data_IF_972958596556
#
_entry.id   IF_972958596556
#
_cell.length_a   1.000
_cell.length_b   1.000
_cell.length_c   1.000
_cell.angle_alpha   90.00
_cell.angle_beta   90.00
_cell.angle_gamma   90.00
#
_symmetry.space_group_name_H-M   'P 1'
#
loop_
_entity.id
_entity.type
_entity.pdbx_description
1 polymer ?
#
# COMPACT_ATOMS: atom_id res chain seq x y z
N UNK A 1 12.50 -13.59 14.87
CA UNK A 1 13.20 -12.77 14.08
C UNK A 1 14.09 -12.58 13.37
N UNK A 2 15.47 -13.72 14.27
CA UNK A 2 16.23 -14.22 13.37
C UNK A 2 15.85 -15.30 12.57
N UNK A 3 14.54 -16.26 12.73
CA UNK A 3 14.44 -17.07 11.48
C UNK A 3 13.48 -16.27 10.47
N UNK A 4 12.83 -15.56 10.58
CA UNK A 4 12.05 -14.82 9.58
C UNK A 4 12.93 -14.15 8.98
N UNK A 5 13.94 -13.82 9.11
CA UNK A 5 15.22 -13.00 8.52
C UNK A 5 16.24 -14.14 7.53
N UNK A 6 16.33 -15.21 8.34
CA UNK A 6 16.76 -16.39 7.76
C UNK A 6 16.23 -17.20 6.53
N UNK A 7 14.61 -17.48 6.27
CA UNK A 7 13.63 -17.75 5.86
C UNK A 7 13.67 -16.68 4.63
N UNK A 8 13.53 -15.34 4.77
CA UNK A 8 13.55 -14.28 3.80
C UNK A 8 14.78 -14.22 3.26
N UNK A 9 16.00 -14.74 3.46
CA UNK A 9 17.27 -14.68 2.61
C UNK A 9 17.40 -16.29 2.24
N UNK A 10 16.63 -17.09 3.00
CA UNK A 10 17.26 -18.52 2.46
C UNK A 10 16.98 -18.67 0.77
N UNK A 11 18.00 -19.12 0.02
CA UNK A 11 17.87 -19.61 -1.13
C UNK A 11 17.71 -18.12 -2.01
N UNK A 12 18.40 -17.31 -1.50
CA UNK A 12 18.48 -15.84 -2.23
C UNK A 12 20.23 -15.26 -2.04
N UNK A 13 20.80 -14.58 -2.57
CA UNK A 13 21.95 -13.52 -2.54
C UNK A 13 21.47 -12.62 -1.59
N UNK A 14 20.71 -12.02 -0.92
CA UNK A 14 19.95 -11.15 -0.26
C UNK A 14 20.78 -11.11 0.78
N UNK A 15 21.38 -9.94 1.64
CA UNK A 15 21.76 -9.93 2.92
C UNK A 15 20.77 -9.59 3.40
N UNK A 16 20.99 -9.65 5.19
CA UNK A 16 20.04 -9.36 5.86
C UNK A 16 19.19 -7.84 6.50
N UNK A 17 20.42 -6.91 5.93
CA UNK A 17 19.90 -5.53 6.15
C UNK A 17 18.73 -5.53 4.80
N UNK A 18 19.04 -5.79 3.50
CA UNK A 18 18.11 -5.87 2.45
C UNK A 18 16.86 -6.99 2.70
N UNK A 19 16.87 -7.39 3.55
CA UNK A 19 16.01 -8.46 3.82
C UNK A 19 14.39 -7.49 4.78
N UNK A 20 15.40 -7.15 5.24
CA UNK A 20 14.66 -5.91 6.88
C UNK A 20 14.18 -4.44 5.99
N UNK A 21 15.34 -4.05 4.81
CA UNK A 21 14.44 -3.44 3.98
C UNK A 21 13.49 -3.30 2.91
N UNK A 22 13.57 -4.42 2.32
CA UNK A 22 12.34 -4.96 1.90
C UNK A 22 11.26 -5.61 2.80
N UNK A 23 11.24 -6.03 3.87
CA UNK A 23 10.40 -5.91 4.74
C UNK A 23 9.00 -4.97 4.90
N UNK A 24 10.22 -3.59 5.28
CA UNK A 24 9.70 -2.78 5.81
C UNK A 24 8.92 -1.86 4.51
N UNK A 25 9.38 -2.26 3.12
CA UNK A 25 8.43 -1.26 2.11
C UNK A 25 7.87 -1.77 1.78
N UNK A 26 7.87 -3.77 2.11
CA UNK A 26 6.25 -4.32 1.57
C UNK A 26 5.34 -4.05 2.98
N UNK A 27 5.67 -3.69 4.13
CA UNK A 27 4.98 -3.91 5.54
C UNK A 27 4.04 -2.04 4.80
N UNK A 28 5.11 -1.40 4.84
CA UNK A 28 4.34 0.15 4.15
C UNK A 28 3.36 0.35 3.04
N UNK A 29 4.04 -0.48 2.00
CA UNK A 29 2.76 -0.67 0.85
C UNK A 29 1.50 -1.14 1.24
N UNK A 30 1.42 -2.26 2.06
CA UNK A 30 0.30 -2.80 2.79
C UNK A 30 -0.80 -2.33 3.44
N UNK A 31 0.03 -1.16 4.90
CA UNK A 31 -0.53 -0.25 5.11
C UNK A 31 -1.24 1.31 4.24
N UNK A 32 -0.40 1.02 3.32
CA UNK A 32 -1.38 2.15 2.16
C UNK A 32 -2.39 1.82 1.32
N UNK A 33 -2.41 0.18 1.30
CA UNK A 33 -3.61 -0.43 0.50
C UNK A 33 -4.65 -0.46 1.14
N UNK A 34 -4.60 -0.67 2.56
CA UNK A 34 -5.64 -1.14 3.70
C UNK A 34 -6.44 -0.03 4.01
N UNK A 35 -5.80 1.68 3.82
CA UNK A 35 -6.16 2.81 4.06
C UNK A 35 -6.58 3.55 2.67
N UNK A 36 -6.08 3.05 1.47
CA UNK A 36 -7.15 2.84 0.25
C UNK A 36 -8.20 2.17 -0.16
N UNK A 37 -8.27 1.04 0.48
CA UNK A 37 -9.58 0.19 0.86
C UNK A 37 -10.66 0.75 1.09
N UNK A 38 -10.60 1.09 2.80
CA UNK A 38 -10.94 1.58 3.71
C UNK A 38 -11.44 2.88 3.19
N UNK A 39 -10.59 3.80 2.15
CA UNK A 39 -11.12 5.07 1.86
C UNK A 39 -11.92 5.20 0.92
N UNK A 40 -11.88 3.74 -0.14
CA UNK A 40 -12.67 3.58 -1.07
C UNK A 40 -14.11 3.21 -0.86
N UNK A 41 -14.57 2.24 0.77
CA UNK A 41 -15.75 2.12 1.19
C UNK A 41 -16.32 3.43 1.46
N UNK A 42 -15.94 4.53 2.17
CA UNK A 42 -16.24 4.87 2.67
C UNK A 42 -17.08 6.29 1.66
N UNK A 43 -15.89 6.24 0.55
CA UNK A 43 -16.18 7.16 -0.70
C UNK A 43 -17.70 6.64 -1.19
N UNK A 44 -17.92 4.68 -1.07
CA UNK A 44 -18.95 4.64 -1.72
C UNK A 44 -20.00 4.77 -0.73
N UNK A 45 -20.35 5.17 0.28
CA UNK A 45 -21.53 5.77 1.05
C UNK A 45 -21.44 6.67 1.15
N UNK A 46 -20.21 7.82 0.58
CA UNK A 46 -20.45 9.91 0.72
C UNK A 46 -20.84 9.84 -0.74
N UNK A 47 -22.13 10.72 -1.09
CA UNK A 47 -22.22 10.86 -2.06
C UNK A 47 -21.73 12.39 -2.62
N UNK A 48 -21.40 13.40 -1.55
CA UNK A 48 -20.50 14.72 -1.60
C UNK A 48 -19.27 14.43 -1.56
N UNK A 49 -18.37 13.20 -1.05
CA UNK A 49 -17.17 13.01 -1.38
C UNK A 49 -16.81 12.16 -2.64
N UNK A 50 -18.21 11.72 -3.01
CA UNK A 50 -18.41 11.03 -4.62
C UNK A 50 -17.90 11.88 -5.95
N UNK A 51 -18.70 13.05 -5.32
CA UNK A 51 -19.12 14.26 -5.90
C UNK A 51 -17.56 15.28 -6.55
N UNK A 52 -16.88 15.43 -4.83
CA UNK A 52 -15.59 15.99 -5.17
C UNK A 52 -14.78 15.27 -5.66
N UNK A 53 -14.69 13.78 -5.64
CA UNK A 53 -13.46 12.48 -6.39
C UNK A 53 -13.48 12.75 -8.02
N UNK A 54 -14.69 13.17 -8.59
CA UNK A 54 -15.37 13.19 -9.82
C UNK A 54 -14.79 14.61 -10.42
N UNK A 55 -14.92 15.71 -9.65
CA UNK A 55 -14.18 16.89 -10.11
C UNK A 55 -12.88 17.02 -9.62
N UNK A 56 -11.99 15.90 -9.06
CA UNK A 56 -10.79 16.12 -9.24
C UNK A 56 -10.17 15.64 -10.44
N UNK A 57 -10.51 13.90 -10.51
CA UNK A 57 -10.54 13.40 -11.55
C UNK A 57 -10.81 14.05 -12.92
N UNK A 58 -11.77 14.58 -13.29
CA UNK A 58 -12.36 15.62 -14.55
C UNK A 58 -10.80 16.68 -14.53
N UNK A 59 -10.32 17.36 -13.65
CA UNK A 59 -9.68 17.70 -13.48
C UNK A 59 -7.80 17.74 -13.98
N UNK A 60 -8.10 16.46 -13.39
CA UNK A 60 -6.73 15.95 -14.04
C UNK A 60 -6.49 15.29 -14.90
N UNK A 61 -7.61 15.01 -15.69
CA UNK A 61 -8.03 14.58 -17.11
C UNK A 61 -8.29 12.87 -17.25
N UNK A 62 -8.73 12.41 -16.04
CA UNK A 62 -8.38 10.75 -15.81
C UNK A 62 -10.42 10.20 -15.58
N UNK A 63 -10.79 10.77 -16.03
CA UNK A 63 -12.65 10.82 -15.74
C UNK A 63 -13.20 10.60 -17.27
#
# INVERSE_FOLDING_TARGET
METALAELTSGTNRSRTEAVRYALLHTYKELILQQASADAERLAEDLDDQAEMLAIQRFMGVA
#
